data_IF_763136326055
#
_entry.id   IF_763136326055
#
_cell.length_a   1.000
_cell.length_b   1.000
_cell.length_c   1.000
_cell.angle_alpha   90.00
_cell.angle_beta   90.00
_cell.angle_gamma   90.00
#
_symmetry.space_group_name_H-M   'P 1'
#
loop_
_entity.id
_entity.type
_entity.pdbx_description
1 polymer ?
#
# COMPACT_ATOMS: atom_id res chain seq x y z
N UNK A 1 -17.98 17.69 -15.02
CA UNK A 1 -17.00 16.74 -15.97
C UNK A 1 -15.90 16.70 -14.78
N UNK A 2 -14.73 17.52 -14.81
CA UNK A 2 -13.86 17.43 -14.18
C UNK A 2 -13.90 16.52 -12.56
N UNK A 3 -15.19 16.79 -11.84
CA UNK A 3 -15.02 16.51 -10.40
C UNK A 3 -15.68 15.05 -10.52
N UNK A 4 -16.19 14.56 -11.65
CA UNK A 4 -16.73 12.96 -11.82
C UNK A 4 -16.11 11.92 -12.60
N UNK A 5 -14.91 12.33 -13.40
CA UNK A 5 -13.84 12.17 -14.02
C UNK A 5 -12.54 11.74 -12.63
N UNK A 6 -12.57 12.82 -12.05
CA UNK A 6 -11.40 12.41 -10.63
C UNK A 6 -11.81 10.91 -9.87
N UNK A 7 -13.45 11.18 -9.76
CA UNK A 7 -13.92 10.39 -8.67
C UNK A 7 -13.58 8.95 -9.42
N UNK A 8 -14.30 8.77 -10.86
CA UNK A 8 -13.99 7.72 -11.03
C UNK A 8 -12.40 6.76 -11.35
N UNK A 9 -11.54 7.58 -11.15
CA UNK A 9 -10.30 7.26 -11.73
C UNK A 9 -9.83 6.81 -10.60
N UNK A 10 -9.92 7.33 -9.13
CA UNK A 10 -9.42 7.11 -7.73
C UNK A 10 -9.44 5.71 -7.49
N UNK A 11 -10.34 4.81 -7.45
CA UNK A 11 -10.39 3.61 -7.51
C UNK A 11 -9.01 2.09 -8.29
N UNK A 12 -8.95 2.57 -9.92
CA UNK A 12 -7.72 2.05 -10.21
C UNK A 12 -6.63 2.93 -10.00
N UNK A 13 -6.36 3.91 -9.90
CA UNK A 13 -4.81 4.76 -9.34
C UNK A 13 -4.70 3.74 -7.88
N UNK A 14 -5.55 3.56 -7.11
CA UNK A 14 -5.31 2.91 -6.04
C UNK A 14 -4.53 1.78 -6.13
N UNK A 15 -5.13 0.69 -6.63
CA UNK A 15 -5.27 -0.37 -6.66
C UNK A 15 -3.92 -0.75 -7.66
N UNK A 16 -2.89 0.22 -8.43
CA UNK A 16 -2.02 0.67 -9.43
C UNK A 16 -1.25 1.07 -8.25
N UNK A 17 -1.28 1.92 -7.69
CA UNK A 17 -0.15 1.75 -6.42
C UNK A 17 0.08 0.99 -5.51
N UNK A 18 -0.76 0.22 -5.08
CA UNK A 18 -0.93 -1.18 -4.92
C UNK A 18 -0.01 -2.18 -5.08
N UNK A 19 -0.44 -2.20 -6.78
CA UNK A 19 0.58 -3.20 -7.92
C UNK A 19 1.83 -2.78 -7.41
N UNK A 20 2.45 -1.08 -7.81
CA UNK A 20 3.99 -1.14 -7.87
C UNK A 20 4.09 -0.84 -6.32
N UNK A 21 3.57 -0.56 -5.30
CA UNK A 21 4.25 -1.04 -4.34
C UNK A 21 4.76 -2.51 -3.54
N UNK A 22 4.30 -3.70 -4.16
CA UNK A 22 4.98 -4.64 -4.54
C UNK A 22 5.98 -4.94 -5.04
N UNK A 23 5.57 -3.87 -6.32
CA UNK A 23 7.36 -3.81 -7.48
C UNK A 23 8.42 -3.42 -6.47
N UNK A 24 8.31 -2.07 -6.01
CA UNK A 24 9.77 -1.62 -5.33
C UNK A 24 9.61 -2.16 -4.28
N UNK A 25 8.88 -2.66 -3.58
CA UNK A 25 9.44 -3.63 -2.39
C UNK A 25 10.21 -5.21 -2.73
N UNK A 26 9.83 -5.28 -3.94
CA UNK A 26 10.40 -6.71 -4.37
C UNK A 26 11.98 -6.30 -4.85
N UNK A 27 12.17 -5.09 -5.62
CA UNK A 27 13.58 -4.52 -6.11
C UNK A 27 14.26 -4.19 -5.18
N UNK A 28 13.59 -3.10 -3.68
CA UNK A 28 14.37 -3.31 -2.24
C UNK A 28 15.05 -4.17 -1.33
N UNK A 29 13.58 -5.51 -1.63
CA UNK A 29 14.58 -6.53 -0.71
C UNK A 29 15.65 -7.00 -1.64
N UNK A 30 15.67 -7.37 -3.02
CA UNK A 30 16.52 -7.64 -4.09
C UNK A 30 17.81 -6.94 -3.61
N UNK A 31 17.78 -5.52 -3.80
CA UNK A 31 19.25 -4.59 -3.39
C UNK A 31 19.89 -4.50 -1.98
N UNK A 32 18.82 -4.86 -1.34
CA UNK A 32 18.96 -5.10 0.23
C UNK A 32 20.01 -6.31 0.34
N UNK A 33 19.25 -7.17 0.23
CA UNK A 33 19.95 -8.79 0.22
C UNK A 33 21.27 -8.78 -0.57
N UNK A 34 21.41 -8.27 -1.62
CA UNK A 34 22.39 -8.58 -2.58
C UNK A 34 23.71 -7.41 -1.97
N UNK A 35 23.20 -6.07 -1.91
CA UNK A 35 24.36 -5.61 -1.36
C UNK A 35 24.75 -5.15 -0.16
N UNK A 36 23.99 -5.83 0.60
CA UNK A 36 24.06 -6.34 2.29
C UNK A 36 23.63 -5.15 3.18
N UNK A 37 23.11 -4.59 2.50
CA UNK A 37 22.36 -2.97 3.64
C UNK A 37 21.39 -3.60 3.90
N UNK A 38 21.28 -2.92 5.70
CA UNK A 38 20.32 -3.09 6.70
C UNK A 38 18.96 -2.31 6.34
N UNK A 39 17.81 -2.82 5.92
CA UNK A 39 17.03 -2.82 5.63
C UNK A 39 15.65 -3.56 6.00
N UNK A 40 14.45 -3.02 5.52
CA UNK A 40 13.18 -3.83 6.75
C UNK A 40 12.80 -5.36 4.88
N UNK A 41 13.27 -4.82 3.86
CA UNK A 41 12.88 -6.09 2.91
C UNK A 41 13.69 -7.06 3.20
N UNK A 42 15.75 -6.58 3.66
CA UNK A 42 16.24 -7.54 4.29
C UNK A 42 15.61 -8.21 5.39
N UNK A 43 14.71 -7.66 6.43
CA UNK A 43 14.63 -8.11 7.42
C UNK A 43 13.75 -9.52 6.90
N UNK A 44 12.54 -8.49 6.31
CA UNK A 44 11.23 -9.45 6.14
C UNK A 44 12.06 -10.89 5.29
N UNK A 45 12.94 -10.88 4.47
CA UNK A 45 13.97 -12.38 3.92
C UNK A 45 14.17 -12.96 4.71
N UNK A 46 14.81 -12.74 5.74
CA UNK A 46 15.48 -13.41 6.41
C UNK A 46 14.60 -14.55 7.90
N UNK A 47 13.73 -13.11 7.58
CA UNK A 47 12.34 -13.61 8.59
C UNK A 47 11.29 -14.84 8.60
N UNK A 48 11.24 -15.03 6.61
CA UNK A 48 10.85 -15.60 5.57
C UNK A 48 11.80 -17.08 5.78
N UNK A 49 12.85 -16.88 5.61
CA UNK A 49 13.71 -18.19 5.59
C UNK A 49 14.09 -18.64 7.00
N UNK A 50 14.25 -17.82 8.04
CA UNK A 50 13.95 -18.76 9.50
C UNK A 50 12.57 -19.07 9.79
N UNK A 51 11.49 -18.87 9.25
CA UNK A 51 10.08 -19.02 9.85
C UNK A 51 9.55 -18.44 10.86
N UNK A 52 9.93 -17.15 10.98
CA UNK A 52 9.96 -16.31 11.72
C UNK A 52 8.48 -15.96 11.87
N UNK A 53 7.34 -16.06 11.83
CA UNK A 53 5.96 -15.81 11.93
C UNK A 53 5.29 -14.52 12.62
N UNK A 54 6.12 -14.51 13.48
CA UNK A 54 6.21 -13.06 14.29
C UNK A 54 6.89 -11.77 13.39
N UNK A 55 7.82 -11.72 12.85
CA UNK A 55 8.28 -10.69 11.73
C UNK A 55 7.21 -10.80 10.21
N UNK A 56 6.82 -11.93 9.79
CA UNK A 56 6.18 -11.94 9.06
C UNK A 56 4.26 -10.95 9.13
N UNK A 57 3.88 -11.85 9.92
CA UNK A 57 3.00 -10.91 10.53
C UNK A 57 2.66 -9.79 10.56
N UNK A 58 3.44 -9.42 11.50
CA UNK A 58 3.79 -7.76 12.00
C UNK A 58 4.27 -7.14 10.75
N UNK A 59 4.66 -7.63 9.98
CA UNK A 59 5.06 -6.39 8.27
C UNK A 59 3.69 -6.91 7.55
N UNK A 60 3.24 -7.81 7.60
CA UNK A 60 2.06 -7.80 7.11
C UNK A 60 0.73 -6.83 7.52
N UNK A 61 0.77 -6.95 8.66
CA UNK A 61 -0.21 -5.91 9.57
C UNK A 61 0.26 -4.34 9.30
N UNK A 62 1.39 -3.88 9.25
CA UNK A 62 1.77 -2.90 8.76
C UNK A 62 1.08 -2.53 7.52
N UNK A 63 1.41 -2.83 6.31
CA UNK A 63 1.06 -2.87 5.14
C UNK A 63 -0.68 -3.23 5.08
N UNK A 64 -1.09 -4.15 5.19
CA UNK A 64 -2.64 -4.18 5.78
C UNK A 64 -3.85 -2.89 6.20
N UNK A 65 -2.81 -2.55 7.38
CA UNK A 65 -3.00 -0.98 7.91
C UNK A 65 -3.38 0.48 6.70
N UNK A 66 -1.87 0.43 6.05
CA UNK A 66 -1.41 1.51 5.06
C UNK A 66 -2.62 1.31 4.07
N UNK A 67 -2.77 0.19 3.36
CA UNK A 67 -3.79 -0.33 2.56
C UNK A 67 -5.14 0.36 2.98
N UNK A 68 -5.57 0.29 4.33
CA UNK A 68 -6.70 0.88 4.96
C UNK A 68 -7.13 2.17 4.70
N UNK A 69 -5.88 2.43 5.38
CA UNK A 69 -5.95 3.93 5.04
C UNK A 69 -5.27 4.70 4.45
N UNK A 70 -4.96 4.20 3.11
CA UNK A 70 -4.85 4.56 1.80
C UNK A 70 -6.01 4.95 1.09
N UNK A 71 -7.35 3.85 1.51
CA UNK A 71 -8.58 3.43 0.85
C UNK A 71 -9.68 4.34 1.84
N UNK A 72 -9.27 4.80 3.19
CA UNK A 72 -10.22 5.69 3.79
C UNK A 72 -9.85 7.00 3.25
N UNK A 73 -8.81 7.20 3.17
CA UNK A 73 -8.20 8.72 2.31
C UNK A 73 -8.96 8.67 1.14
N UNK A 74 -9.11 8.13 0.47
CA UNK A 74 -9.73 8.23 -1.14
C UNK A 74 -11.16 8.17 -0.80
N UNK A 75 -11.76 7.70 -0.29
CA UNK A 75 -12.97 7.69 0.31
C UNK A 75 -13.19 9.02 1.05
N UNK A 76 -12.33 9.83 2.04
CA UNK A 76 -12.40 10.95 2.42
C UNK A 76 -12.54 11.85 1.68
N UNK A 77 -11.55 11.49 0.43
CA UNK A 77 -11.22 12.60 -0.92
C UNK A 77 -13.13 12.66 -1.67
N UNK A 78 -13.31 11.25 -1.65
CA UNK A 78 -14.64 11.17 -2.47
C UNK A 78 -15.93 11.96 -1.29
N UNK A 79 -16.10 12.27 -0.51
CA UNK A 79 -16.72 12.81 0.71
C UNK A 79 -16.19 14.39 0.40
N UNK A 80 -15.16 15.08 0.11
CA UNK A 80 -15.17 15.98 0.64
C UNK A 80 -15.07 16.93 -0.96
N UNK A 81 -14.64 16.11 -2.05
CA UNK A 81 -14.91 16.76 -3.46
C UNK A 81 -16.12 16.61 -4.26
N UNK A 82 -17.26 16.04 -2.96
CA UNK A 82 -18.90 15.91 -3.90
C UNK A 82 -19.88 16.25 -3.00
N UNK A 83 -20.25 17.27 -2.66
CA UNK A 83 -21.53 17.82 -2.13
C UNK A 83 -22.66 17.33 -2.46
N UNK A 84 -23.02 16.08 -3.42
CA UNK A 84 -24.16 15.36 -3.77
C UNK A 84 -24.15 14.07 -2.76
N UNK A 85 -23.22 13.37 -2.05
CA UNK A 85 -23.52 11.90 -0.83
C UNK A 85 -24.34 12.51 0.20
N UNK A 86 -24.54 13.83 -0.10
CA UNK A 86 -25.86 14.36 1.23
C UNK A 86 -26.94 14.20 0.83
N UNK A 87 -27.52 14.20 -0.16
CA UNK A 87 -29.09 14.30 -0.68
C UNK A 87 -30.05 12.84 -1.05
N UNK A 88 -30.08 11.89 0.21
CA UNK A 88 -31.49 11.75 0.12
C UNK A 88 -32.38 12.24 1.04
#
# INVERSE_FOLDING_TARGET
IMAHAFKNALLPIVTIIGLQLGGVFSGAVLTETIFGLAGVGRMLYEGITARDYPVIQGFTLVIAFGYVAVNLLVDLSYAFFDPRIRLE
#
